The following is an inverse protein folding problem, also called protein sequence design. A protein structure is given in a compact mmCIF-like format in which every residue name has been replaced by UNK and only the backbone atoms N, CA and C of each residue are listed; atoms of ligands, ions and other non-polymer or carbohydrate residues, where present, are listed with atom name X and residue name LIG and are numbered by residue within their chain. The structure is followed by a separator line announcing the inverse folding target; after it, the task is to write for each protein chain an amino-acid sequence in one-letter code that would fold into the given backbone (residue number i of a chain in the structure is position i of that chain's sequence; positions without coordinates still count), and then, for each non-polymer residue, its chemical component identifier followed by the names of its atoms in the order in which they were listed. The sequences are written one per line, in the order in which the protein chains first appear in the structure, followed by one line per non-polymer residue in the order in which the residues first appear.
data_IF_014912368198
#
_entry.id   IF_014912368198
#
_cell.length_a   1.000
_cell.length_b   1.000
_cell.length_c   1.000
_cell.angle_alpha   90.00
_cell.angle_beta   90.00
_cell.angle_gamma   90.00
#
_symmetry.space_group_name_H-M   'P 1'
#
loop_
_entity.id
_entity.type
_entity.pdbx_description
1 polymer ?
#
# COMPACT_ATOMS: atom_id res chain seq x y z
N UNK A 1 28.01 16.41 -34.72
CA UNK A 1 26.78 17.16 -34.70
C UNK A 1 26.43 16.35 -33.70
N UNK A 2 25.96 17.21 -31.77
CA UNK A 2 25.51 16.44 -31.11
C UNK A 2 23.60 17.29 -31.12
N UNK A 3 22.43 16.77 -31.42
CA UNK A 3 21.10 17.38 -31.43
C UNK A 3 20.81 17.12 -29.91
N UNK A 4 20.42 18.43 -29.73
CA UNK A 4 19.90 18.78 -27.94
C UNK A 4 18.30 19.20 -28.82
N UNK A 5 17.71 18.16 -28.41
CA UNK A 5 15.91 18.20 -28.44
C UNK A 5 15.74 18.90 -27.06
N UNK A 6 15.44 19.80 -27.25
CA UNK A 6 14.07 20.96 -27.07
C UNK A 6 13.37 20.12 -25.36
N UNK A 7 13.96 21.16 -24.61
CA UNK A 7 13.11 21.49 -23.04
C UNK A 7 11.30 21.61 -23.86
N UNK A 8 10.47 20.50 -23.45
CA UNK A 8 8.95 21.01 -23.64
C UNK A 8 8.64 21.85 -22.71
N UNK A 9 7.81 22.90 -22.96
CA UNK A 9 7.42 23.99 -21.89
C UNK A 9 5.73 23.55 -21.47
N UNK A 10 6.01 22.70 -20.60
CA UNK A 10 4.71 22.78 -19.63
C UNK A 10 4.03 23.94 -19.02
N UNK A 11 2.27 23.75 -19.66
CA UNK A 11 1.35 25.15 -18.77
C UNK A 11 1.24 24.87 -17.57
N UNK A 12 1.16 26.00 -16.41
CA UNK A 12 1.31 26.74 -15.68
C UNK A 12 0.24 25.56 -14.78
N UNK A 13 -1.32 25.20 -15.07
CA UNK A 13 -2.09 24.50 -14.69
C UNK A 13 -1.27 22.59 -14.19
N UNK A 14 -0.39 22.18 -15.34
CA UNK A 14 -0.01 20.78 -15.29
C UNK A 14 1.19 20.82 -13.84
N UNK A 15 1.95 22.48 -13.70
CA UNK A 15 2.75 22.65 -12.43
C UNK A 15 1.78 22.12 -11.14
N UNK A 16 0.95 22.36 -10.86
CA UNK A 16 -0.22 22.71 -10.16
C UNK A 16 -0.68 20.92 -9.68
N UNK A 17 -1.08 20.25 -10.65
CA UNK A 17 -1.18 19.24 -10.23
C UNK A 17 0.04 18.28 -9.85
N UNK A 18 0.86 18.35 -10.45
CA UNK A 18 2.28 17.83 -9.83
C UNK A 18 2.56 18.07 -8.70
N UNK A 19 2.92 19.11 -7.93
CA UNK A 19 2.79 19.69 -6.69
C UNK A 19 2.03 18.87 -5.91
N UNK A 20 0.25 18.80 -6.23
CA UNK A 20 -0.25 18.41 -5.49
C UNK A 20 -0.20 16.58 -5.42
N UNK A 21 -0.10 16.06 -6.60
CA UNK A 21 1.02 14.66 -6.61
C UNK A 21 1.80 14.69 -5.69
N UNK A 22 3.45 15.30 -5.82
CA UNK A 22 4.31 15.41 -5.03
C UNK A 22 4.44 15.38 -3.87
N UNK A 23 3.56 16.39 -3.41
CA UNK A 23 3.17 16.59 -1.38
C UNK A 23 2.55 15.78 -1.29
N UNK A 24 1.72 14.64 -1.61
CA UNK A 24 0.93 13.81 -1.50
C UNK A 24 1.87 12.62 -1.08
N UNK A 25 2.82 12.42 -2.12
CA UNK A 25 3.64 11.28 -1.67
C UNK A 25 4.95 11.60 -1.03
N UNK A 26 4.86 12.51 -0.11
CA UNK A 26 5.69 12.93 1.03
C UNK A 26 4.49 12.44 2.00
N UNK A 27 3.47 12.37 2.09
CA UNK A 27 3.05 12.63 3.57
C UNK A 27 2.61 11.02 3.92
N UNK A 28 3.52 9.85 2.78
CA UNK A 28 2.81 8.77 2.98
C UNK A 28 4.30 7.76 3.29
N UNK A 29 5.33 8.34 3.22
CA UNK A 29 6.54 7.62 3.66
C UNK A 29 7.07 8.28 5.05
N UNK A 30 6.37 7.78 6.03
CA UNK A 30 6.82 7.52 7.03
C UNK A 30 7.83 6.48 7.07
N UNK A 31 8.46 6.56 6.87
CA UNK A 31 10.05 5.27 7.41
C UNK A 31 9.77 4.84 8.67
N UNK A 32 9.40 3.71 9.43
CA UNK A 32 9.09 3.91 10.89
C UNK A 32 10.70 4.27 11.02
N UNK A 33 10.82 5.19 11.80
CA UNK A 33 11.94 6.00 12.47
C UNK A 33 12.30 4.72 13.76
N UNK A 34 13.40 3.99 13.69
CA UNK A 34 13.32 2.98 14.50
C UNK A 34 14.97 3.79 15.87
N UNK A 35 14.94 4.66 15.01
CA UNK A 35 15.76 5.44 16.07
C UNK A 35 15.55 6.51 17.15
N UNK A 36 14.05 6.52 17.03
CA UNK A 36 13.65 7.46 17.98
C UNK A 36 12.50 6.67 18.69
N UNK A 37 12.33 5.48 19.05
CA UNK A 37 11.28 5.19 19.83
C UNK A 37 10.96 6.02 20.97
N UNK A 38 9.56 5.97 21.21
CA UNK A 38 9.10 6.87 22.53
C UNK A 38 9.71 5.67 23.96
N UNK A 39 9.24 5.91 24.51
CA UNK A 39 9.67 5.44 26.08
C UNK A 39 8.31 4.28 26.27
N UNK A 40 7.25 4.26 25.80
CA UNK A 40 6.59 2.86 25.65
C UNK A 40 7.04 2.25 24.86
N UNK A 41 7.62 2.52 23.80
CA UNK A 41 8.01 1.36 22.66
C UNK A 41 9.33 0.85 22.57
N UNK A 42 10.46 1.79 23.49
CA UNK A 42 11.73 0.89 24.26
C UNK A 42 11.71 0.11 25.23
N UNK A 43 10.79 0.54 26.26
CA UNK A 43 10.23 -0.51 26.64
C UNK A 43 9.76 -1.69 26.51
N UNK A 44 8.98 -2.13 25.64
CA UNK A 44 8.22 -3.42 25.00
C UNK A 44 9.50 -3.97 24.12
N UNK A 45 10.68 -3.05 23.56
CA UNK A 45 11.33 -3.59 22.88
C UNK A 45 12.90 -4.23 24.19
N UNK A 46 12.98 -3.57 24.56
CA UNK A 46 13.75 -3.86 26.00
C UNK A 46 13.13 -5.11 26.54
N UNK A 47 11.78 -5.74 27.06
CA UNK A 47 11.07 -6.79 27.23
C UNK A 47 11.48 -7.84 26.63
N UNK A 48 10.83 -7.67 25.40
CA UNK A 48 11.21 -8.45 24.06
C UNK A 48 13.01 -9.36 24.30
N UNK A 49 13.92 -8.27 23.92
CA UNK A 49 15.02 -9.04 24.36
C UNK A 49 15.66 -9.61 25.31
N UNK A 50 14.56 -8.90 26.06
CA UNK A 50 14.78 -10.02 28.05
C UNK A 50 13.96 -11.36 27.92
N UNK A 51 13.34 -11.87 26.39
CA UNK A 51 13.42 -13.38 26.45
C UNK A 51 11.88 -13.48 27.26
N UNK A 52 11.18 -12.37 27.90
CA UNK A 52 9.97 -12.64 29.00
C UNK A 52 9.01 -13.19 28.54
N UNK A 53 8.81 -13.01 27.28
CA UNK A 53 7.61 -13.38 26.25
C UNK A 53 7.52 -15.39 26.18
N UNK A 54 6.57 -15.63 26.89
CA UNK A 54 6.86 -16.99 26.75
C UNK A 54 5.38 -17.33 25.57
N UNK A 55 5.71 -17.71 24.61
CA UNK A 55 4.69 -18.33 23.45
C UNK A 55 3.56 -19.27 24.09
N UNK A 56 2.21 -18.43 25.00
CA UNK A 56 1.39 -19.09 24.92
C UNK A 56 0.22 -19.82 24.27
N UNK A 57 -0.32 -20.95 24.12
CA UNK A 57 -0.90 -21.36 23.50
C UNK A 57 -2.67 -20.71 23.28
N UNK A 58 -2.19 -19.64 22.20
CA UNK A 58 -3.84 -18.91 22.49
C UNK A 58 -5.54 -20.12 23.25
N UNK A 59 -6.14 -19.63 23.72
CA UNK A 59 -7.19 -20.29 24.07
C UNK A 59 -8.35 -20.68 23.04
N UNK A 60 -9.38 -21.23 23.32
CA UNK A 60 -10.63 -21.36 22.01
C UNK A 60 -11.57 -20.38 22.32
N UNK A 61 -11.26 -19.43 23.10
CA UNK A 61 -12.00 -18.17 22.91
C UNK A 61 -11.49 -17.33 22.42
N UNK A 62 -10.05 -16.62 22.60
CA UNK A 62 -9.22 -15.90 21.77
C UNK A 62 -8.81 -15.88 20.50
N UNK A 63 -9.01 -17.70 20.24
CA UNK A 63 -9.19 -18.35 18.77
C UNK A 63 -10.39 -17.24 18.03
N UNK A 64 -11.14 -17.97 18.57
CA UNK A 64 -12.96 -17.26 17.92
C UNK A 64 -12.78 -15.82 18.15
N UNK A 65 -12.67 -15.05 18.86
CA UNK A 65 -12.35 -13.82 18.93
C UNK A 65 -11.65 -12.91 17.65
N UNK A 66 -10.35 -13.70 17.90
CA UNK A 66 -9.27 -13.56 16.67
C UNK A 66 -10.07 -13.69 14.65
N UNK A 67 -10.81 -14.96 15.36
CA UNK A 67 -11.07 -15.43 14.19
C UNK A 67 -12.35 -14.12 13.68
N UNK A 68 -13.09 -14.16 14.38
CA UNK A 68 -14.35 -13.04 14.03
C UNK A 68 -14.27 -11.71 13.57
N UNK A 69 -12.92 -11.45 14.26
CA UNK A 69 -12.22 -9.67 14.12
C UNK A 69 -11.62 -10.16 12.31
N UNK A 70 -10.73 -11.45 12.10
CA UNK A 70 -10.01 -10.84 10.93
C UNK A 70 -11.35 -11.44 9.70
N UNK A 71 -12.53 -11.97 10.18
CA UNK A 71 -13.81 -12.01 9.03
C UNK A 71 -14.37 -10.43 9.01
N UNK A 72 -14.75 -9.96 10.28
CA UNK A 72 -14.70 -8.59 10.18
C UNK A 72 -14.24 -7.77 9.34
N UNK A 73 -13.23 -7.84 9.53
CA UNK A 73 -12.53 -6.95 8.66
C UNK A 73 -12.05 -6.80 7.21
N UNK A 74 -11.80 -8.44 6.43
CA UNK A 74 -12.14 -8.75 5.28
C UNK A 74 -13.25 -8.54 4.68
N UNK A 75 -14.39 -8.89 5.25
CA UNK A 75 -16.04 -8.62 4.79
C UNK A 75 -16.31 -6.86 4.44
N UNK A 76 -14.97 -5.89 5.33
CA UNK A 76 -15.18 -4.74 5.12
C UNK A 76 -15.05 -4.05 3.51
N UNK A 77 -15.39 -4.63 2.59
CA UNK A 77 -15.32 -4.25 1.00
C UNK A 77 -15.91 -2.51 0.84
N UNK A 78 -15.04 -2.03 -0.35
CA UNK A 78 -15.56 -1.07 -0.77
C UNK A 78 -15.35 -0.83 -1.83
N UNK A 79 -16.56 -0.09 -2.65
CA UNK A 79 -16.48 -0.12 -3.56
C UNK A 79 -15.53 1.55 -4.36
N UNK A 80 -14.57 1.46 -5.28
CA UNK A 80 -14.10 2.51 -5.93
C UNK A 80 -14.65 2.27 -7.39
N UNK A 81 -14.50 4.01 -7.89
CA UNK A 81 -14.34 4.36 -9.34
C UNK A 81 -13.25 4.52 -9.35
N UNK A 82 -12.55 4.27 -10.78
CA UNK A 82 -11.43 4.62 -11.22
C UNK A 82 -11.77 4.62 -12.77
N UNK A 83 -11.42 6.06 -12.84
CA UNK A 83 -10.91 6.34 -14.68
C UNK A 83 -9.99 5.91 -15.43
N UNK A 84 -9.98 5.11 -16.58
CA UNK A 84 -8.96 4.48 -17.37
C UNK A 84 -8.19 5.20 -18.64
N UNK A 85 -7.54 5.47 -19.56
CA UNK A 85 -7.26 5.63 -20.65
C UNK A 85 -7.90 4.19 -21.40
N UNK A 86 -8.27 3.69 -22.60
CA UNK A 86 -8.77 2.62 -23.47
C UNK A 86 -7.08 1.41 -23.24
N UNK A 87 -5.94 2.77 -23.80
CA UNK A 87 -4.87 1.78 -23.90
C UNK A 87 -4.78 0.93 -22.81
N UNK A 88 -4.62 2.07 -21.50
CA UNK A 88 -4.30 1.23 -20.12
C UNK A 88 -5.45 0.25 -19.45
N UNK A 89 -6.35 0.25 -20.16
CA UNK A 89 -7.24 -0.81 -19.51
C UNK A 89 -6.88 -2.60 -20.76
N UNK A 90 -6.77 -1.81 -22.24
CA UNK A 90 -6.30 -2.80 -23.08
C UNK A 90 -5.02 -3.47 -22.03
N UNK A 91 -4.25 -3.25 -21.73
CA UNK A 91 -2.78 -3.20 -21.12
C UNK A 91 -3.14 -4.61 -20.20
N UNK A 92 -3.84 -3.95 -19.19
CA UNK A 92 -4.32 -4.41 -17.71
C UNK A 92 -4.84 -5.65 -18.07
N UNK A 93 -5.95 -5.75 -18.99
CA UNK A 93 -6.42 -7.07 -19.55
C UNK A 93 -5.27 -7.88 -20.43
N UNK A 94 -4.51 -7.41 -21.38
CA UNK A 94 -3.57 -8.41 -21.61
C UNK A 94 -2.30 -8.80 -20.28
N UNK A 95 -2.15 -7.80 -19.24
CA UNK A 95 -1.51 -8.56 -18.07
C UNK A 95 -2.41 -9.34 -17.33
N UNK A 96 -3.40 -9.37 -17.36
CA UNK A 96 -4.30 -10.15 -16.42
C UNK A 96 -4.48 -11.74 -16.87
N UNK A 97 -4.37 -11.24 -18.11
CA UNK A 97 -4.74 -13.00 -18.89
C UNK A 97 -3.62 -13.88 -19.08
N UNK A 98 -2.30 -13.07 -19.43
CA UNK A 98 -0.77 -13.94 -18.71
C UNK A 98 -1.03 -14.64 -17.74
N UNK A 99 -1.44 -13.53 -16.63
CA UNK A 99 -1.43 -14.46 -15.40
C UNK A 99 -2.39 -15.43 -15.08
N UNK A 100 -3.32 -15.62 -15.86
CA UNK A 100 -4.48 -16.40 -16.13
C UNK A 100 -5.84 -15.82 -14.81
N UNK A 101 -5.65 -14.99 -14.70
CA UNK A 101 -6.67 -14.54 -13.66
C UNK A 101 -7.77 -13.40 -14.70
N UNK A 102 -8.68 -12.76 -13.66
CA UNK A 102 -9.63 -11.65 -14.05
C UNK A 102 -8.80 -10.53 -14.10
N UNK A 103 -9.06 -9.40 -15.03
CA UNK A 103 -8.28 -8.22 -15.25
C UNK A 103 -9.00 -7.44 -13.46
N UNK A 104 -10.26 -7.63 -13.08
CA UNK A 104 -10.46 -7.21 -11.87
C UNK A 104 -9.44 -7.58 -10.71
N UNK A 105 -9.20 -8.94 -10.42
CA UNK A 105 -8.72 -9.70 -9.49
C UNK A 105 -7.13 -9.13 -9.45
N UNK A 106 -6.69 -9.16 -10.98
CA UNK A 106 -4.89 -8.64 -11.32
C UNK A 106 -5.13 -6.90 -10.84
N UNK A 107 -6.28 -5.97 -11.09
CA UNK A 107 -6.52 -4.56 -10.47
C UNK A 107 -6.36 -4.52 -8.88
N UNK A 108 -6.98 -5.78 -8.29
CA UNK A 108 -6.78 -5.90 -6.90
C UNK A 108 -5.60 -6.24 -6.34
N UNK A 109 -5.12 -7.22 -6.73
CA UNK A 109 -3.84 -7.52 -6.59
C UNK A 109 -2.50 -6.68 -6.92
N UNK A 110 -2.71 -5.90 -7.74
CA UNK A 110 -1.94 -4.18 -7.87
C UNK A 110 -2.05 -3.34 -6.90
N UNK A 111 -3.61 -3.19 -6.29
CA UNK A 111 -3.50 -1.95 -5.54
C UNK A 111 -3.07 -2.91 -3.68
N UNK A 112 -3.22 -3.69 -3.76
CA UNK A 112 -3.12 -4.29 -2.20
C UNK A 112 -1.31 -4.84 -2.04
N UNK A 113 -0.76 -4.70 -3.66
CA UNK A 113 1.17 -4.84 -3.52
C UNK A 113 1.73 -3.40 -3.18
N UNK A 114 0.80 -2.42 -3.60
CA UNK A 114 1.66 -1.17 -3.90
C UNK A 114 0.78 0.17 -2.53
N UNK A 115 0.01 -0.44 -1.39
CA UNK A 115 -0.36 -0.02 -0.17
C UNK A 115 0.08 -0.99 0.89
#
# INVERSE_FOLDING_TARGET
MKKNFSSKLYTHHERRQESIYQNNINTMNIEPDFDNLTPEEQEIEDELERGEYVSRPATEEEKKELAAMARYTLEKTRTISVRLTERDLAHLKVAAAREGIPYQTFLTSLIHKNV
#
